data_IF_322212023098
#
_entry.id   IF_322212023098
#
_cell.length_a   1.000
_cell.length_b   1.000
_cell.length_c   1.000
_cell.angle_alpha   90.00
_cell.angle_beta   90.00
_cell.angle_gamma   90.00
#
_symmetry.space_group_name_H-M   'P 1'
#
loop_
_entity.id
_entity.type
_entity.pdbx_description
1 polymer ?
#
# COMPACT_ATOMS: atom_id res chain seq x y z
N UNK A 1 -19.41 -1.62 18.81
CA UNK A 1 -18.74 -1.75 17.80
C UNK A 1 -19.47 -0.62 16.58
N UNK A 2 -18.55 0.36 16.23
CA UNK A 2 -18.87 1.21 15.29
C UNK A 2 -18.58 1.13 14.07
N UNK A 3 -19.27 0.17 13.15
CA UNK A 3 -19.37 -0.42 11.63
C UNK A 3 -18.61 0.72 10.72
N UNK A 4 -19.15 2.29 10.64
CA UNK A 4 -19.25 3.62 10.09
C UNK A 4 -17.43 3.70 10.14
N UNK A 5 -17.25 4.03 11.21
CA UNK A 5 -16.13 4.05 11.42
C UNK A 5 -15.11 3.54 10.78
N UNK A 6 -15.31 2.14 10.77
CA UNK A 6 -14.07 0.87 10.29
C UNK A 6 -14.53 0.61 8.95
N UNK A 7 -15.67 1.46 8.21
CA UNK A 7 -15.98 1.27 6.79
C UNK A 7 -15.16 2.79 6.50
N UNK A 8 -14.93 3.59 6.86
CA UNK A 8 -14.15 4.88 5.76
C UNK A 8 -12.82 4.68 6.45
N UNK A 9 -12.33 3.43 7.44
CA UNK A 9 -10.78 3.27 7.66
C UNK A 9 -10.67 2.70 6.18
N UNK A 10 -11.40 1.33 5.97
CA UNK A 10 -11.30 0.96 4.63
C UNK A 10 -10.97 1.59 3.55
N UNK A 11 -12.31 2.29 3.46
CA UNK A 11 -12.16 3.05 2.04
C UNK A 11 -10.82 4.34 2.09
N UNK A 12 -10.25 5.02 3.17
CA UNK A 12 -9.16 5.60 3.06
C UNK A 12 -7.99 4.52 2.64
N UNK A 13 -8.00 3.08 3.26
CA UNK A 13 -7.12 2.65 3.02
C UNK A 13 -6.95 2.06 1.67
N UNK A 14 -8.10 1.52 1.09
CA UNK A 14 -8.42 1.03 -0.57
C UNK A 14 -7.98 1.85 -1.31
N UNK A 15 -8.46 3.67 -1.27
CA UNK A 15 -7.94 4.88 -1.96
C UNK A 15 -6.67 4.99 -2.32
N UNK A 16 -5.77 4.92 -0.85
CA UNK A 16 -4.01 5.15 -0.84
C UNK A 16 -3.57 4.09 -2.61
N UNK A 17 -3.61 3.16 -2.67
CA UNK A 17 -3.06 2.48 -3.54
C UNK A 17 -3.73 2.99 -4.83
N UNK A 18 -4.29 3.92 -5.00
CA UNK A 18 -4.99 4.76 -6.48
C UNK A 18 -3.24 5.54 -7.13
N UNK A 19 -2.63 5.71 -6.16
CA UNK A 19 -1.58 6.75 -6.60
C UNK A 19 -0.63 5.98 -6.78
N UNK A 20 -0.59 4.29 -6.46
CA UNK A 20 0.56 3.80 -7.12
C UNK A 20 0.35 3.61 -8.71
N UNK A 21 -1.22 3.53 -9.37
CA UNK A 21 -1.34 3.67 -10.78
C UNK A 21 -0.42 4.65 -11.53
N UNK A 22 -0.15 5.70 -10.78
CA UNK A 22 0.67 6.99 -11.36
C UNK A 22 1.72 6.92 -11.23
N UNK A 23 2.76 6.55 -9.98
CA UNK A 23 3.56 6.51 -9.14
C UNK A 23 3.94 4.89 -8.55
N UNK A 24 4.22 3.65 -8.92
CA UNK A 24 4.28 2.80 -8.42
C UNK A 24 5.66 3.07 -7.41
N UNK A 25 6.79 3.44 -7.61
CA UNK A 25 8.07 3.84 -6.99
C UNK A 25 7.78 4.83 -6.13
N UNK A 26 6.90 5.77 -5.66
CA UNK A 26 6.91 6.32 -4.46
C UNK A 26 6.98 6.30 -3.08
N UNK A 27 6.74 4.78 -2.96
CA UNK A 27 6.79 4.50 -1.57
C UNK A 27 8.24 4.01 -1.39
N UNK A 28 9.02 3.92 0.03
CA UNK A 28 10.28 3.28 0.63
C UNK A 28 10.04 1.93 0.18
N UNK A 29 11.54 1.93 -0.24
CA UNK A 29 11.52 0.43 -0.90
C UNK A 29 12.47 -0.31 1.01
N UNK A 30 11.64 -1.46 0.88
CA UNK A 30 12.25 -2.02 1.63
C UNK A 30 13.27 -3.14 1.35
N UNK A 31 14.89 -3.27 1.55
CA UNK A 31 15.52 -4.14 1.08
C UNK A 31 15.54 -5.19 1.67
N UNK A 32 15.38 -5.56 3.14
CA UNK A 32 15.29 -6.89 3.60
C UNK A 32 14.48 -7.90 3.11
N UNK A 33 13.68 -7.27 1.92
CA UNK A 33 12.90 -8.58 1.14
C UNK A 33 13.82 -8.91 -0.52
N UNK A 34 14.63 -8.13 -0.46
CA UNK A 34 15.69 -8.44 -1.56
C UNK A 34 15.84 -9.81 -1.89
N UNK A 35 15.67 -10.62 -3.43
CA UNK A 35 15.37 -9.57 -3.93
C UNK A 35 14.19 -8.92 -4.92
N UNK A 36 13.12 -8.97 -3.97
CA UNK A 36 12.12 -8.27 -4.45
C UNK A 36 12.26 -6.75 -4.02
N UNK A 37 11.05 -6.35 -5.35
CA UNK A 37 10.69 -4.99 -5.12
C UNK A 37 9.50 -4.68 -3.81
N UNK A 38 9.99 -4.88 -2.93
CA UNK A 38 8.77 -4.68 -2.00
C UNK A 38 8.72 -3.18 -1.30
N UNK A 39 7.75 -2.26 -0.65
CA UNK A 39 7.59 -1.40 -1.01
C UNK A 39 6.85 -1.17 0.39
N UNK A 40 6.54 0.33 0.89
CA UNK A 40 6.08 1.09 1.93
C UNK A 40 5.62 2.41 1.62
N UNK A 41 4.11 2.44 1.57
CA UNK A 41 3.70 4.17 1.89
C UNK A 41 2.87 3.99 3.17
N UNK A 42 2.60 5.15 3.88
CA UNK A 42 1.69 5.68 4.61
C UNK A 42 0.07 6.27 4.39
N UNK A 43 -0.62 5.46 4.48
CA UNK A 43 -1.56 6.10 4.51
C UNK A 43 -2.71 6.41 5.53
N UNK A 44 -2.20 7.56 5.98
CA UNK A 44 -3.00 7.99 7.28
C UNK A 44 -2.24 7.37 8.49
N UNK A 45 -2.64 6.32 9.32
CA UNK A 45 -2.11 5.83 10.26
C UNK A 45 -1.98 4.48 10.23
N UNK A 46 -1.80 4.05 8.76
CA UNK A 46 -1.91 2.79 8.51
C UNK A 46 -0.68 2.36 7.73
N UNK A 47 0.19 1.31 7.62
CA UNK A 47 0.89 1.00 6.51
C UNK A 47 1.09 0.48 5.66
N UNK A 48 1.27 0.58 4.80
CA UNK A 48 0.29 0.17 3.09
C UNK A 48 1.73 -1.00 2.54
N UNK A 49 1.43 -2.22 2.58
CA UNK A 49 2.75 -2.90 1.76
C UNK A 49 2.45 -3.35 0.60
N UNK A 50 3.74 -3.42 -0.59
CA UNK A 50 3.26 -3.62 -1.77
C UNK A 50 4.70 -4.34 -2.25
N UNK A 51 4.56 -4.69 -3.65
CA UNK A 51 5.40 -5.54 -4.36
C UNK A 51 5.42 -5.16 -5.80
N UNK A 52 6.77 -4.06 -6.21
CA UNK A 52 6.02 -4.09 -8.03
C UNK A 52 6.47 -5.24 -8.45
N UNK A 53 6.03 -5.64 -9.72
CA UNK A 53 6.46 -7.39 -10.30
C UNK A 53 5.96 -6.76 -11.69
N UNK A 54 6.83 -6.27 -12.68
CA UNK A 54 6.83 -5.43 -13.56
C UNK A 54 5.79 -4.30 -13.55
N UNK A 55 4.69 -4.51 -14.28
CA UNK A 55 3.23 -3.90 -14.39
C UNK A 55 2.42 -4.41 -13.83
N UNK A 56 2.75 -4.62 -12.57
CA UNK A 56 1.41 -5.30 -11.36
C UNK A 56 1.93 -5.02 -10.32
N UNK A 57 1.26 -4.75 -9.61
CA UNK A 57 1.34 -4.08 -8.02
C UNK A 57 0.48 -5.32 -7.18
N UNK A 58 1.09 -5.94 -6.35
CA UNK A 58 0.62 -6.73 -5.44
C UNK A 58 0.55 -5.94 -3.76
N UNK A 59 -0.75 -5.89 -3.66
CA UNK A 59 -0.95 -5.35 -2.12
C UNK A 59 -0.56 -6.45 -0.82
N UNK A 60 0.25 -6.68 -0.26
CA UNK A 60 0.62 -7.68 0.82
C UNK A 60 0.24 -7.64 2.18
N UNK A 61 -0.05 -6.11 2.88
CA UNK A 61 -0.24 -5.98 4.06
C UNK A 61 -0.86 -4.40 3.94
N UNK A 62 -2.13 -4.71 4.90
CA UNK A 62 -2.42 -3.05 5.50
C UNK A 62 -2.96 -2.82 6.88
#
# INVERSE_FOLDING_TARGET
MNKSAAARAVQKLTKAPTILLTDSRIGEQLFQFEPRDVRRILAGHYETRYEIQGETIYVLRL
#
